data_IF_002745975256
#
_entry.id   IF_002745975256
#
_cell.length_a   1.000
_cell.length_b   1.000
_cell.length_c   1.000
_cell.angle_alpha   90.00
_cell.angle_beta   90.00
_cell.angle_gamma   90.00
#
_symmetry.space_group_name_H-M   'P 1'
#
loop_
_entity.id
_entity.type
_entity.pdbx_description
1 polymer ?
#
# COMPACT_ATOMS: atom_id res chain seq x y z
N UNK A 1 -10.68 0.80 5.08
CA UNK A 1 -10.38 -0.49 5.50
C UNK A 1 -8.44 -0.35 6.08
N UNK A 2 -7.13 0.58 5.62
CA UNK A 2 -6.39 0.31 5.81
C UNK A 2 -6.56 -0.07 7.15
N UNK A 3 -6.46 0.19 8.62
CA UNK A 3 -6.68 -0.03 9.91
C UNK A 3 -6.64 -1.70 9.91
N UNK A 4 -7.85 -2.41 9.01
CA UNK A 4 -8.29 -3.95 9.37
C UNK A 4 -6.52 -4.64 8.32
N UNK A 5 -6.04 -4.01 7.10
CA UNK A 5 -5.33 -4.40 6.61
C UNK A 5 -4.03 -4.70 7.77
N UNK A 6 -3.61 -3.59 8.48
CA UNK A 6 -2.57 -2.84 8.96
C UNK A 6 -3.00 -4.30 10.59
N UNK A 7 -4.01 -4.16 11.15
CA UNK A 7 -4.37 -5.32 12.05
C UNK A 7 -4.49 -6.88 12.08
N UNK A 8 -4.47 -6.86 10.94
CA UNK A 8 -4.33 -8.53 10.08
C UNK A 8 -2.76 -8.69 9.92
N UNK A 9 -2.26 -8.00 9.39
CA UNK A 9 -0.56 -8.13 9.59
C UNK A 9 0.26 -8.09 10.81
N UNK A 10 -0.24 -7.27 11.74
CA UNK A 10 0.29 -7.30 13.32
C UNK A 10 -0.39 -8.98 13.58
N UNK A 11 -1.15 -9.27 13.89
CA UNK A 11 -2.05 -10.46 14.07
C UNK A 11 -1.29 -11.74 13.76
N UNK A 12 -1.02 -11.69 12.22
CA UNK A 12 -0.27 -12.56 11.78
C UNK A 12 1.51 -12.56 11.80
N UNK A 13 1.77 -11.73 12.16
CA UNK A 13 3.23 -11.60 12.77
C UNK A 13 2.87 -12.43 14.14
N UNK A 14 2.26 -12.18 14.79
CA UNK A 14 1.89 -12.98 16.44
C UNK A 14 1.58 -14.21 16.42
N UNK A 15 0.84 -14.29 15.19
CA UNK A 15 0.19 -16.06 15.19
C UNK A 15 1.59 -16.71 14.35
N UNK A 16 2.22 -16.99 13.57
CA UNK A 16 3.31 -17.48 13.33
C UNK A 16 4.41 -16.43 12.17
N UNK A 17 5.61 -16.04 13.03
CA UNK A 17 6.43 -14.88 12.53
C UNK A 17 7.56 -15.31 11.24
N UNK A 18 7.24 -17.34 11.01
CA UNK A 18 7.88 -17.41 10.18
C UNK A 18 7.55 -18.08 8.76
N UNK A 19 6.25 -17.67 8.92
CA UNK A 19 5.58 -17.96 7.68
C UNK A 19 5.09 -16.62 6.93
N UNK A 20 5.37 -16.82 5.50
CA UNK A 20 5.23 -15.66 4.35
C UNK A 20 3.80 -15.26 4.50
N UNK A 21 3.41 -14.20 4.50
CA UNK A 21 2.15 -13.71 3.90
C UNK A 21 1.87 -13.13 2.83
N UNK A 22 0.28 -13.64 2.21
CA UNK A 22 -0.15 -13.43 0.76
C UNK A 22 -1.47 -12.57 0.61
N UNK A 23 -0.76 -11.10 0.40
CA UNK A 23 -1.47 -9.91 0.00
C UNK A 23 -2.10 -9.95 -1.39
N UNK A 24 -3.59 -10.57 -1.37
CA UNK A 24 -3.66 -9.74 -2.94
C UNK A 24 -4.37 -8.31 -2.85
N UNK A 25 -4.24 -8.01 -4.16
CA UNK A 25 -3.84 -6.37 -4.54
C UNK A 25 -5.28 -6.66 -5.78
N UNK A 26 -6.45 -5.75 -5.49
CA UNK A 26 -7.05 -5.71 -6.21
C UNK A 26 -7.75 -4.26 -5.71
N UNK A 27 -7.18 -2.70 -6.05
CA UNK A 27 -7.43 -1.48 -5.62
C UNK A 27 -7.12 -0.65 -7.13
N UNK A 28 -8.07 0.19 -7.19
CA UNK A 28 -7.91 1.59 -7.69
C UNK A 28 -7.06 2.53 -7.19
N UNK A 29 -6.32 2.60 -5.94
CA UNK A 29 -5.84 3.34 -4.86
C UNK A 29 -6.39 3.84 -4.11
N UNK A 30 -6.08 5.08 -3.18
CA UNK A 30 -6.97 5.68 -2.29
C UNK A 30 -6.53 6.37 -1.52
N UNK A 31 -6.22 7.00 0.12
CA UNK A 31 -5.77 8.10 0.48
C UNK A 31 -3.64 7.35 0.47
N UNK A 32 -3.13 8.80 0.10
CA UNK A 32 -1.41 8.28 0.31
C UNK A 32 -1.13 7.69 2.00
N UNK A 33 -1.93 8.55 3.38
CA UNK A 33 -1.48 8.56 4.14
C UNK A 33 -2.27 7.24 5.11
N UNK A 34 -3.50 6.77 4.24
CA UNK A 34 -3.51 5.08 4.97
C UNK A 34 -2.92 4.21 4.54
N UNK A 35 -2.43 4.34 2.89
CA UNK A 35 -1.53 3.35 2.36
C UNK A 35 0.19 3.39 2.88
N UNK A 36 0.53 4.21 3.38
CA UNK A 36 1.76 4.19 3.86
C UNK A 36 1.81 3.47 5.39
N UNK A 37 0.91 3.75 6.31
CA UNK A 37 0.28 3.10 7.35
C UNK A 37 0.84 1.89 7.36
N UNK A 38 -0.08 0.99 5.65
CA UNK A 38 -0.03 -0.57 5.48
C UNK A 38 1.16 -0.92 5.14
N UNK A 39 2.17 0.09 4.44
CA UNK A 39 3.43 -0.06 4.06
C UNK A 39 4.07 -0.08 5.12
N UNK A 40 4.31 0.39 6.01
CA UNK A 40 5.27 0.97 7.28
C UNK A 40 5.39 -0.48 7.93
N UNK A 41 3.46 -0.74 8.05
CA UNK A 41 3.53 -2.35 8.93
C UNK A 41 4.04 -3.24 8.32
N UNK A 42 3.78 -3.70 6.74
CA UNK A 42 4.69 -4.51 6.12
C UNK A 42 6.13 -3.97 5.88
N UNK A 43 6.92 -3.12 6.37
CA UNK A 43 7.97 -2.84 6.69
C UNK A 43 8.56 -3.55 7.92
N UNK A 44 8.06 -3.20 9.05
CA UNK A 44 7.75 -3.96 10.71
C UNK A 44 7.59 -4.51 11.11
N UNK A 45 6.83 -6.11 10.30
CA UNK A 45 6.57 -7.64 10.78
C UNK A 45 7.68 -8.28 10.28
N UNK A 46 7.85 -8.80 11.11
CA UNK A 46 8.99 -10.26 10.60
C UNK A 46 8.61 -10.92 9.45
N UNK A 47 7.19 -11.59 8.85
CA UNK A 47 7.31 -12.38 8.08
C UNK A 47 7.61 -11.78 7.08
N UNK A 48 8.02 -12.48 5.88
CA UNK A 48 7.71 -11.79 4.57
C UNK A 48 6.47 -11.51 3.62
N UNK A 49 6.25 -10.57 3.14
CA UNK A 49 4.98 -10.09 2.38
C UNK A 49 4.90 -10.41 1.25
N UNK A 50 4.44 -11.71 0.23
CA UNK A 50 4.38 -11.65 -0.91
C UNK A 50 3.07 -10.84 -1.31
N UNK A 51 3.17 -10.21 -2.26
CA UNK A 51 2.18 -9.73 -3.51
C UNK A 51 1.40 -10.07 -4.42
N UNK A 52 0.26 -9.98 -4.62
CA UNK A 52 0.11 -10.78 -6.08
C UNK A 52 -1.33 -9.76 -6.48
N UNK A 53 -1.15 -9.43 -7.89
CA UNK A 53 -1.98 -8.50 -8.46
C UNK A 53 -3.23 -8.79 -8.95
N UNK A 54 -4.37 -9.05 -8.84
CA UNK A 54 -5.68 -9.73 -8.98
C UNK A 54 -6.60 -8.85 -9.62
N UNK A 55 -6.50 -8.52 -11.03
CA UNK A 55 -7.71 -7.46 -11.49
C UNK A 55 -6.64 -5.85 -11.75
N UNK A 56 -6.85 -5.18 -10.70
CA UNK A 56 -6.11 -3.96 -11.03
C UNK A 56 -5.06 -3.13 -9.51
N UNK A 57 -4.03 -3.05 -9.96
CA UNK A 57 -3.16 -2.58 -9.05
C UNK A 57 -3.03 -1.08 -9.56
N UNK A 58 -3.48 0.15 -9.05
CA UNK A 58 -3.22 1.09 -9.47
C UNK A 58 -3.35 2.72 -8.37
N UNK A 59 -2.73 3.47 -8.50
CA UNK A 59 -1.58 4.61 -7.29
C UNK A 59 -1.38 3.89 -5.95
N UNK A 60 -2.41 4.25 -5.06
CA UNK A 60 -1.53 3.53 -3.43
C UNK A 60 -1.18 1.78 -3.54
N UNK A 61 -2.39 1.39 -4.81
CA UNK A 61 -2.73 -0.36 -4.78
C UNK A 61 -1.20 -0.61 -5.85
N UNK A 62 -0.89 0.31 -6.70
CA UNK A 62 0.50 0.10 -7.27
C UNK A 62 1.56 -0.36 -6.30
N UNK A 63 1.39 0.99 -5.79
CA UNK A 63 2.34 1.41 -4.60
C UNK A 63 2.96 0.37 -3.55
N UNK A 64 2.02 -0.54 -3.58
CA UNK A 64 1.64 -1.61 -1.68
C UNK A 64 1.82 -2.76 -2.81
N UNK A 65 1.79 -3.22 -4.02
CA UNK A 65 2.07 -4.24 -4.77
C UNK A 65 3.61 -4.46 -4.95
N UNK A 66 4.19 -2.91 -5.32
CA UNK A 66 5.76 -3.02 -5.63
C UNK A 66 6.07 -3.23 -4.10
N UNK A 67 5.50 -2.87 -3.19
CA UNK A 67 6.21 -2.59 -2.22
C UNK A 67 6.58 -4.45 -1.38
N UNK A 68 5.89 -5.46 -2.19
CA UNK A 68 6.05 -6.48 -1.19
C UNK A 68 7.46 -7.16 -1.25
N UNK A 69 7.95 -8.07 -0.85
CA UNK A 69 9.13 -8.78 -0.71
C UNK A 69 9.43 -9.21 -1.80
N UNK A 70 11.46 -8.43 -2.09
CA UNK A 70 12.03 -8.51 -3.48
C UNK A 70 11.98 -10.50 -3.61
N UNK A 71 11.73 -10.31 -5.08
CA UNK A 71 10.98 -12.01 -5.54
C UNK A 71 9.96 -12.41 -5.55
N UNK A 72 9.00 -12.02 -4.53
CA UNK A 72 7.81 -12.64 -4.45
C UNK A 72 6.81 -11.69 -4.76
N UNK A 73 7.03 -11.00 -5.46
CA UNK A 73 5.91 -9.91 -6.01
C UNK A 73 5.38 -10.69 -7.22
N UNK A 74 3.85 -10.33 -7.43
CA UNK A 74 3.56 -11.40 -8.78
C UNK A 74 2.37 -10.76 -9.23
N UNK A 75 1.47 -11.17 -10.54
CA UNK A 75 0.65 -10.56 -11.33
C UNK A 75 -0.04 -11.78 -12.13
N UNK A 76 -1.55 -11.47 -12.09
CA UNK A 76 -2.27 -12.65 -13.34
C UNK A 76 -1.57 -11.90 -14.18
N UNK A 77 -2.01 -12.74 -15.64
CA UNK A 77 -1.46 -11.89 -16.82
C UNK A 77 -2.42 -11.46 -17.46
N UNK A 78 -3.50 -11.02 -16.92
CA UNK A 78 -5.03 -9.90 -17.62
C UNK A 78 -4.84 -8.89 -16.39
N UNK A 79 -4.10 -9.00 -15.81
CA UNK A 79 -4.15 -7.80 -13.97
C UNK A 79 -3.56 -6.27 -14.81
N UNK A 80 -3.82 -5.42 -14.79
CA UNK A 80 -3.39 -4.06 -14.90
C UNK A 80 -2.53 -3.21 -14.02
N UNK A 81 -1.42 -2.18 -13.79
CA UNK A 81 -0.54 -1.68 -13.19
C UNK A 81 -0.70 -0.44 -13.32
N UNK A 82 -1.45 0.21 -12.06
CA UNK A 82 -1.38 1.82 -12.99
C UNK A 82 -0.48 2.37 -11.86
N UNK A 83 0.66 3.30 -12.38
CA UNK A 83 0.99 4.51 -11.00
C UNK A 83 0.83 5.86 -11.74
N UNK A 84 0.55 7.12 -11.29
CA UNK A 84 0.51 8.44 -11.57
C UNK A 84 0.98 9.07 -9.65
N UNK A 85 1.54 10.50 -10.45
CA UNK A 85 1.42 10.98 -9.36
C UNK A 85 0.49 11.55 -8.14
N UNK A 86 0.62 11.39 -6.74
CA UNK A 86 -0.46 12.31 -6.28
C UNK A 86 -1.62 13.13 -6.49
N UNK A 87 -2.47 13.01 -5.95
CA UNK A 87 -3.44 13.89 -6.43
C UNK A 87 -3.42 14.83 -4.77
N UNK A 88 -3.12 16.17 -4.80
CA UNK A 88 -3.65 16.63 -3.72
C UNK A 88 -4.44 18.04 -4.46
N UNK A 89 -5.23 18.74 -3.42
CA UNK A 89 -5.76 19.94 -3.52
C UNK A 89 -5.65 20.95 -2.16
N UNK A 90 -5.16 22.21 -2.48
CA UNK A 90 -4.85 23.37 -1.25
C UNK A 90 -6.17 24.11 -1.25
N UNK A 91 -6.59 24.37 0.00
CA UNK A 91 -6.92 25.79 0.16
C UNK A 91 -6.87 26.64 1.80
N UNK A 92 -7.50 27.72 1.34
CA UNK A 92 -7.17 28.54 3.22
C UNK A 92 -6.48 29.84 2.62
N UNK A 93 -5.94 30.51 3.46
CA UNK A 93 -5.42 31.66 2.89
C UNK A 93 -4.17 31.24 2.27
N UNK A 94 -3.23 32.75 1.58
CA UNK A 94 -2.00 31.99 0.60
C UNK A 94 -1.32 31.43 1.48
N UNK A 95 -1.23 31.81 2.74
CA UNK A 95 0.04 30.86 3.72
C UNK A 95 -0.57 29.62 4.44
N UNK A 96 -1.40 29.36 4.09
CA UNK A 96 -2.15 27.88 4.27
C UNK A 96 -1.99 27.08 2.80
N UNK A 97 -2.27 27.88 1.87
CA UNK A 97 -2.49 27.19 0.51
C UNK A 97 -0.63 27.14 0.11
N UNK A 98 0.24 27.95 0.75
CA UNK A 98 1.98 27.58 0.36
C UNK A 98 2.21 26.73 1.23
N UNK A 99 1.63 26.10 2.36
CA UNK A 99 2.11 24.75 3.50
C UNK A 99 1.33 23.87 2.70
N UNK A 100 0.35 24.18 1.69
CA UNK A 100 -0.43 22.84 1.33
C UNK A 100 0.50 21.98 0.21
N UNK A 101 1.00 23.29 -0.91
CA UNK A 101 1.23 22.83 -1.55
C UNK A 101 3.05 22.57 -1.98
N UNK A 102 4.02 23.03 -1.21
CA UNK A 102 5.44 22.98 -0.74
C UNK A 102 5.39 22.07 0.04
N UNK A 103 4.89 21.26 0.60
CA UNK A 103 4.76 19.69 1.29
C UNK A 103 4.43 18.48 0.42
#
# INVERSE_FOLDING_TARGET
MANIIVAQLLYLDVVDPQKDIVMYVNSPGGSVTAGMAIFDVMRHIRPDVSTVCVGLAASMGAFLLSAGTKGKRYSLPNSRVMIHQPLCGAEGGQTDIDIQDTW
#
